data_IF_483782571306
#
_entry.id   IF_483782571306
#
_cell.length_a   1.000
_cell.length_b   1.000
_cell.length_c   1.000
_cell.angle_alpha   90.00
_cell.angle_beta   90.00
_cell.angle_gamma   90.00
#
_symmetry.space_group_name_H-M   'P 1'
#
loop_
_entity.id
_entity.type
_entity.pdbx_description
1 polymer ?
#
# COMPACT_ATOMS: atom_id res chain seq x y z
N UNK A 1 9.04 -17.44 -5.43
CA UNK A 1 7.74 -17.97 -4.32
C UNK A 1 7.98 -17.41 -2.77
N UNK A 2 7.65 -16.88 -1.80
CA UNK A 2 7.95 -16.54 -0.46
C UNK A 2 7.69 -18.14 -0.12
N UNK A 3 7.92 -19.04 0.62
CA UNK A 3 7.95 -19.97 1.15
C UNK A 3 7.56 -20.03 2.59
N UNK A 4 7.04 -20.75 3.13
CA UNK A 4 6.34 -20.38 4.74
C UNK A 4 7.40 -19.76 5.65
N UNK A 5 8.78 -20.58 5.12
CA UNK A 5 9.87 -19.98 6.69
C UNK A 5 10.44 -18.76 6.50
N UNK A 6 9.50 -17.62 5.51
CA UNK A 6 9.64 -16.35 5.62
C UNK A 6 8.95 -15.36 6.26
N UNK A 7 8.11 -16.01 6.65
CA UNK A 7 6.67 -15.25 7.54
C UNK A 7 7.31 -14.84 8.93
N UNK A 8 7.46 -13.80 9.69
CA UNK A 8 7.64 -13.17 10.67
C UNK A 8 6.57 -12.28 11.36
N UNK A 9 6.12 -12.39 12.60
CA UNK A 9 5.73 -11.01 13.42
C UNK A 9 6.64 -10.37 14.32
N UNK A 10 5.62 -9.50 14.68
CA UNK A 10 6.38 -8.36 15.68
C UNK A 10 5.54 -7.51 16.40
N UNK A 11 5.10 -7.16 17.46
CA UNK A 11 4.73 -6.10 18.04
C UNK A 11 5.54 -4.35 17.78
N UNK A 12 4.57 -3.79 17.10
CA UNK A 12 5.48 -2.79 16.52
C UNK A 12 4.40 -0.98 17.13
N UNK A 13 4.34 -0.21 17.68
CA UNK A 13 3.63 0.57 17.89
C UNK A 13 1.88 0.38 18.41
N UNK A 14 2.20 -1.35 19.72
CA UNK A 14 1.21 -1.76 19.95
C UNK A 14 0.10 -2.04 19.40
N UNK A 15 0.41 -2.89 18.23
CA UNK A 15 -0.27 -3.80 17.39
C UNK A 15 0.75 -4.94 16.92
N UNK A 16 0.44 -6.27 16.59
CA UNK A 16 0.90 -7.59 16.07
C UNK A 16 1.10 -6.77 14.59
N UNK A 17 2.25 -6.95 13.95
CA UNK A 17 2.26 -6.85 12.67
C UNK A 17 3.66 -8.23 11.88
N UNK A 18 2.97 -8.41 10.97
CA UNK A 18 3.44 -9.48 10.11
C UNK A 18 4.25 -9.22 8.75
N UNK A 19 5.41 -9.87 8.38
CA UNK A 19 6.06 -9.15 7.51
C UNK A 19 7.17 -10.56 6.78
N UNK A 20 7.22 -10.57 5.37
CA UNK A 20 8.12 -11.66 4.77
C UNK A 20 9.14 -11.16 4.45
N UNK A 21 10.06 -11.66 4.47
CA UNK A 21 11.72 -11.23 4.12
C UNK A 21 12.24 -12.61 3.53
N UNK A 22 13.29 -11.43 2.43
CA UNK A 22 13.55 -12.40 1.85
C UNK A 22 15.25 -11.92 1.82
N UNK A 23 15.87 -13.10 1.28
CA UNK A 23 17.66 -12.75 1.21
C UNK A 23 17.97 -11.99 3.29
N UNK A 24 17.91 -12.63 3.58
CA UNK A 24 18.12 -11.75 5.36
C UNK A 24 19.39 -11.51 5.53
N UNK A 25 20.54 -12.19 5.12
CA UNK A 25 21.83 -12.40 4.62
C UNK A 25 22.61 -11.76 4.27
N UNK A 26 21.95 -10.80 3.15
CA UNK A 26 21.84 -9.64 2.28
C UNK A 26 21.60 -8.12 3.09
N UNK A 27 21.00 -8.31 4.38
CA UNK A 27 20.27 -7.11 4.64
C UNK A 27 21.47 -6.03 5.30
N UNK A 28 22.77 -6.38 5.22
CA UNK A 28 23.53 -5.27 5.27
C UNK A 28 24.20 -4.42 4.08
N UNK A 29 23.52 -5.19 2.89
CA UNK A 29 23.64 -4.44 1.51
C UNK A 29 22.19 -3.45 1.47
N UNK A 30 21.81 -3.23 2.08
CA UNK A 30 20.28 -2.52 1.84
C UNK A 30 19.30 -3.02 1.72
N UNK A 31 18.25 -2.16 2.44
CA UNK A 31 16.70 -3.03 2.22
C UNK A 31 15.67 -2.39 1.25
N UNK A 32 15.00 -2.92 1.22
CA UNK A 32 14.04 -2.72 0.25
C UNK A 32 12.79 -2.83 1.10
N UNK A 33 12.07 -2.29 1.54
CA UNK A 33 10.66 -2.22 2.33
C UNK A 33 9.76 -1.69 1.46
N UNK A 34 8.90 -2.32 1.27
CA UNK A 34 7.20 -2.83 0.54
C UNK A 34 6.19 -3.00 1.30
N UNK A 35 5.44 -1.47 1.20
CA UNK A 35 4.26 -1.38 1.88
C UNK A 35 2.73 -1.27 1.21
N UNK A 36 1.81 -1.68 1.12
CA UNK A 36 0.94 -2.35 0.11
C UNK A 36 -0.43 -1.28 0.25
N UNK A 37 -1.22 -1.06 -0.91
CA UNK A 37 -2.07 -0.16 -0.56
C UNK A 37 -3.38 -0.78 0.33
N UNK A 38 -4.33 -0.05 0.98
CA UNK A 38 -5.69 -0.21 1.18
C UNK A 38 -6.16 -1.68 0.89
N UNK A 39 -6.56 -2.52 1.45
CA UNK A 39 -7.87 -3.71 0.82
C UNK A 39 -6.67 -4.58 0.61
N UNK A 40 -5.60 -4.34 0.19
CA UNK A 40 -4.40 -5.67 0.08
C UNK A 40 -3.78 -6.31 1.27
N UNK A 41 -2.62 -6.87 0.41
CA UNK A 41 -2.01 -7.54 1.56
C UNK A 41 -0.07 -7.21 0.64
N UNK A 42 0.72 -7.67 2.01
CA UNK A 42 1.92 -7.77 1.88
C UNK A 42 2.36 -8.43 0.29
N UNK A 43 1.88 -9.94 0.07
CA UNK A 43 2.09 -10.90 -1.17
C UNK A 43 1.97 -10.28 -2.15
N UNK A 44 1.03 -8.99 -2.51
CA UNK A 44 0.26 -8.05 -3.86
C UNK A 44 2.12 -7.74 -4.24
N UNK A 45 3.36 -7.59 -3.60
CA UNK A 45 4.61 -7.21 -4.00
C UNK A 45 5.07 -8.55 -4.69
N UNK A 46 4.98 -9.64 -4.72
CA UNK A 46 5.54 -10.92 -5.24
C UNK A 46 5.92 -10.92 -6.78
N UNK A 47 4.96 -10.05 -7.48
CA UNK A 47 5.63 -10.04 -8.72
C UNK A 47 6.73 -8.85 -9.08
N UNK A 48 6.47 -7.65 -8.17
CA UNK A 48 7.69 -6.63 -8.17
C UNK A 48 8.32 -7.50 -7.77
N UNK A 49 8.98 -7.97 -6.55
CA UNK A 49 10.18 -8.71 -5.88
C UNK A 49 10.52 -9.88 -6.78
N UNK A 50 9.86 -10.47 -7.57
CA UNK A 50 10.92 -11.56 -8.65
C UNK A 50 11.81 -10.67 -10.03
N UNK A 51 10.99 -9.24 -9.95
CA UNK A 51 12.10 -9.00 -10.89
C UNK A 51 13.40 -7.58 -10.16
N UNK A 52 13.68 -7.88 -8.52
CA UNK A 52 14.59 -7.44 -7.56
C UNK A 52 16.02 -8.21 -7.24
N UNK A 53 15.90 -9.26 -8.08
CA UNK A 53 17.05 -9.60 -8.24
C UNK A 53 17.30 -10.32 -6.31
N UNK A 54 18.87 -10.59 -6.01
CA UNK A 54 19.39 -10.95 -4.61
C UNK A 54 18.76 -10.15 -3.64
N UNK A 55 18.07 -9.01 -3.71
CA UNK A 55 18.01 -7.84 -2.71
C UNK A 55 17.63 -7.83 -1.48
N UNK A 56 17.87 -8.10 -0.42
CA UNK A 56 17.01 -7.89 0.94
C UNK A 56 15.98 -7.24 0.60
N UNK A 57 14.67 -7.88 1.15
CA UNK A 57 13.43 -7.34 0.72
C UNK A 57 12.26 -7.64 2.10
N UNK A 58 11.77 -7.01 2.11
CA UNK A 58 11.00 -7.00 3.42
C UNK A 58 9.06 -6.48 2.75
N UNK A 59 8.65 -7.09 2.76
CA UNK A 59 6.90 -7.03 2.48
C UNK A 59 6.10 -6.82 3.66
N UNK A 60 5.61 -5.67 4.18
CA UNK A 60 5.31 -5.52 5.44
C UNK A 60 3.24 -5.92 5.35
N UNK A 61 2.67 -6.22 6.07
CA UNK A 61 1.15 -6.67 5.96
C UNK A 61 0.98 -5.07 6.86
N UNK A 62 0.20 -4.07 6.73
CA UNK A 62 -0.09 -3.30 7.91
C UNK A 62 -1.46 -3.76 8.48
N UNK A 63 -1.80 -3.03 9.53
CA UNK A 63 -2.35 -2.71 10.69
C UNK A 63 -3.74 -2.94 9.80
N UNK A 64 -4.90 -3.98 10.05
CA UNK A 64 -6.11 -4.31 10.04
C UNK A 64 -5.96 -4.91 8.43
N UNK A 65 -4.80 -5.65 7.97
CA UNK A 65 -4.68 -5.96 6.93
C UNK A 65 -3.71 -7.48 6.44
N UNK A 66 -4.24 -8.33 5.74
CA UNK A 66 -2.77 -9.70 5.49
C UNK A 66 -3.22 -10.54 6.79
N UNK A 67 -1.97 -10.71 7.72
CA UNK A 67 -1.97 -11.79 9.00
C UNK A 67 -1.60 -10.77 9.71
N UNK A 68 -1.56 -9.19 9.67
CA UNK A 68 -1.32 -8.24 11.08
C UNK A 68 -2.64 -8.17 11.69
N UNK A 69 -2.48 -7.89 13.20
CA UNK A 69 -3.42 -7.74 14.04
C UNK A 69 -4.36 -6.79 13.30
N UNK A 70 -6.28 -6.81 13.43
CA UNK A 70 -6.92 -5.88 13.06
C UNK A 70 -7.60 -5.25 14.34
N UNK A 71 -6.89 -4.35 14.48
CA UNK A 71 -7.06 -3.93 15.76
C UNK A 71 -7.48 -2.17 15.64
N UNK A 72 -8.16 -1.04 15.45
CA UNK A 72 -8.20 -0.19 15.34
C UNK A 72 -7.31 0.85 16.42
N UNK A 73 -7.36 2.12 16.54
CA UNK A 73 -7.80 3.08 15.34
C UNK A 73 -7.37 3.14 13.95
N UNK A 74 -8.42 3.47 13.20
CA UNK A 74 -7.33 3.82 11.56
C UNK A 74 -7.28 4.76 11.09
N UNK A 75 -6.90 5.77 11.98
CA UNK A 75 -6.43 7.13 11.74
C UNK A 75 -5.09 7.32 10.21
N UNK A 76 -4.93 7.91 9.55
CA UNK A 76 -3.61 7.50 8.80
C UNK A 76 -2.56 7.86 9.04
N UNK A 77 -2.24 8.69 10.25
CA UNK A 77 -0.75 9.11 10.95
C UNK A 77 -0.49 7.37 11.36
N UNK A 78 -1.28 7.22 11.80
CA UNK A 78 -1.12 5.91 13.02
C UNK A 78 -0.34 4.54 11.89
N UNK A 79 -0.68 4.42 10.84
CA UNK A 79 0.39 3.77 10.16
C UNK A 79 1.61 4.11 9.90
N UNK A 80 2.06 5.78 9.37
CA UNK A 80 2.87 6.05 9.87
C UNK A 80 3.89 5.86 10.59
N UNK A 81 3.21 5.77 11.84
CA UNK A 81 3.96 5.60 13.09
C UNK A 81 4.34 4.09 12.80
N UNK A 82 3.37 3.38 12.40
CA UNK A 82 4.05 1.35 12.49
C UNK A 82 4.88 1.60 11.40
N UNK A 83 5.14 2.04 10.65
CA UNK A 83 6.12 2.23 9.69
C UNK A 83 7.42 2.88 9.98
N UNK A 84 7.31 4.14 11.26
CA UNK A 84 8.64 4.27 12.12
C UNK A 84 9.22 2.98 12.90
N UNK A 85 8.05 2.50 13.93
CA UNK A 85 8.01 1.45 14.75
C UNK A 85 8.85 0.30 14.37
N UNK A 86 8.35 0.52 13.15
CA UNK A 86 8.83 -1.09 12.35
C UNK A 86 10.40 -0.87 12.01
N UNK A 87 10.75 0.11 11.42
CA UNK A 87 12.33 0.91 10.72
C UNK A 87 12.77 0.87 12.31
N UNK A 88 12.36 1.35 13.23
CA UNK A 88 13.35 1.76 14.21
C UNK A 88 13.57 0.66 15.15
N UNK A 89 12.69 -0.78 15.71
CA UNK A 89 12.79 -1.50 16.22
C UNK A 89 13.60 -2.49 16.17
N UNK A 90 13.42 -2.94 14.58
CA UNK A 90 14.45 -3.94 13.87
C UNK A 90 15.60 -3.28 14.11
N UNK A 91 16.03 -1.81 13.90
CA UNK A 91 16.73 -0.84 13.76
C UNK A 91 17.19 -1.92 11.86
N UNK A 92 16.41 -1.08 11.23
CA UNK A 92 16.54 -1.08 9.72
C UNK A 92 17.46 0.60 9.57
N UNK A 93 18.39 0.70 8.74
CA UNK A 93 19.09 1.87 7.97
C UNK A 93 19.06 1.34 6.85
N UNK A 94 19.57 2.72 5.52
CA UNK A 94 19.68 2.39 4.70
C UNK A 94 18.66 2.10 3.91
N UNK A 95 17.47 2.39 3.93
CA UNK A 95 16.44 1.73 3.35
C UNK A 95 15.95 2.43 2.27
N UNK A 96 15.40 2.12 1.21
CA UNK A 96 14.66 1.92 -0.09
C UNK A 96 13.13 1.55 0.47
N UNK A 97 12.59 2.78 0.90
CA UNK A 97 10.82 2.24 1.33
C UNK A 97 10.21 2.89 0.10
N UNK A 98 9.54 2.06 -0.50
CA UNK A 98 8.37 1.93 -1.30
C UNK A 98 6.74 1.27 -0.89
N UNK A 99 6.10 1.96 -1.25
CA UNK A 99 4.60 2.51 -0.86
C UNK A 99 3.73 2.73 -2.10
N UNK A 100 2.78 1.77 -2.37
CA UNK A 100 1.77 2.12 -3.52
C UNK A 100 0.35 2.47 -2.39
N UNK A 101 -0.14 3.57 -3.38
CA UNK A 101 -1.54 4.22 -2.68
C UNK A 101 -1.09 4.82 -1.17
N UNK A 102 -2.01 3.91 -0.53
CA UNK A 102 -1.98 4.44 0.75
C UNK A 102 -0.60 4.33 1.52
N UNK A 103 0.19 3.04 1.18
CA UNK A 103 1.33 2.53 1.87
C UNK A 103 2.51 3.62 1.25
N UNK A 104 2.01 4.15 0.00
CA UNK A 104 3.32 5.47 -0.45
C UNK A 104 2.67 6.66 0.66
N UNK A 105 1.76 6.98 1.29
CA UNK A 105 1.69 7.90 2.34
C UNK A 105 2.38 7.38 3.64
N UNK A 106 2.23 6.36 4.24
CA UNK A 106 2.59 5.75 5.48
C UNK A 106 4.45 5.64 5.19
N UNK A 107 4.58 5.47 3.91
CA UNK A 107 6.55 5.36 4.09
C UNK A 107 6.70 7.03 3.60
N UNK A 108 6.09 7.76 3.34
CA UNK A 108 6.84 9.40 3.77
C UNK A 108 6.31 9.80 4.75
N UNK A 109 5.45 9.32 5.53
CA UNK A 109 5.48 9.72 7.13
C UNK A 109 6.29 9.25 7.86
N UNK A 110 6.71 8.27 7.78
CA UNK A 110 7.85 7.36 8.10
C UNK A 110 9.27 8.42 7.79
N UNK A 111 9.44 8.88 6.68
CA UNK A 111 10.47 9.62 6.36
C UNK A 111 11.06 10.53 6.55
N UNK A 112 9.99 11.02 7.08
CA UNK A 112 10.08 11.91 7.66
C UNK A 112 10.46 12.15 9.30
N UNK A 113 9.10 11.18 9.64
CA UNK A 113 9.96 10.78 11.37
C UNK A 113 10.90 10.20 11.49
N UNK A 114 11.68 9.05 10.46
CA UNK A 114 12.89 8.85 10.98
C UNK A 114 14.00 8.84 9.46
N UNK A 115 14.58 10.13 9.63
CA UNK A 115 15.02 10.38 8.43
C UNK A 115 16.66 10.09 7.86
N UNK A 116 17.34 9.38 9.16
CA UNK A 116 18.30 8.72 9.17
C UNK A 116 18.29 7.36 8.91
N UNK A 117 16.99 6.85 8.50
CA UNK A 117 16.56 5.51 8.37
C UNK A 117 16.26 4.99 7.10
N UNK A 118 15.72 6.26 6.15
CA UNK A 118 15.51 5.24 4.56
C UNK A 118 16.50 6.55 3.93
N UNK A 119 16.96 6.25 3.22
CA UNK A 119 17.98 6.72 2.10
C UNK A 119 17.28 7.14 1.02
N UNK A 120 16.02 6.67 0.95
CA UNK A 120 15.27 7.10 -0.63
C UNK A 120 13.65 6.47 -0.59
N UNK A 121 13.00 6.63 -1.10
CA UNK A 121 11.69 6.85 -1.55
C UNK A 121 11.32 6.49 -3.19
N UNK A 122 10.28 5.29 -3.19
CA UNK A 122 9.80 4.89 -4.93
C UNK A 122 7.84 4.75 -4.09
N UNK A 123 7.25 6.29 -4.55
CA UNK A 123 5.98 6.31 -4.21
C UNK A 123 5.19 5.87 -5.31
N UNK A 124 4.35 4.47 -5.66
CA UNK A 124 3.74 4.12 -6.31
C UNK A 124 1.99 4.89 -6.47
N UNK A 125 2.13 5.63 -7.35
CA UNK A 125 0.59 6.35 -7.50
C UNK A 125 -0.10 6.66 -5.56
N UNK A 126 0.59 7.52 -4.79
CA UNK A 126 0.37 7.36 -3.61
C UNK A 126 -1.14 7.98 -3.47
N UNK A 127 -1.60 8.35 -2.09
CA UNK A 127 -2.79 8.81 -1.80
C UNK A 127 -2.13 9.92 -0.60
N UNK A 128 -1.74 10.93 -1.64
CA UNK A 128 -1.35 11.96 -0.92
C UNK A 128 -2.22 12.97 -2.06
N UNK A 129 -3.56 13.50 -1.23
CA UNK A 129 -3.91 14.06 -1.95
C UNK A 129 -3.48 15.91 -1.87
N UNK A 130 -4.40 16.53 -3.14
CA UNK A 130 -4.15 18.03 -2.65
C UNK A 130 -4.63 17.92 -1.75
N UNK A 131 -3.63 19.61 -0.65
CA UNK A 131 -4.27 19.82 0.98
C UNK A 131 -5.53 20.08 1.27
N UNK A 132 -6.51 21.05 0.28
CA UNK A 132 -8.21 21.58 0.31
C UNK A 132 -9.00 19.93 0.58
N UNK A 133 -8.13 18.84 -0.23
CA UNK A 133 -9.40 17.86 -0.15
C UNK A 133 -9.36 16.73 1.26
N UNK A 134 -8.80 17.33 2.16
CA UNK A 134 -8.36 16.56 3.34
C UNK A 134 -9.30 17.06 4.21
N UNK A 135 -9.49 18.16 3.85
CA UNK A 135 -10.22 19.26 4.98
C UNK A 135 -12.05 19.21 4.47
N UNK A 136 -12.04 18.62 3.29
CA UNK A 136 -13.20 18.38 2.31
C UNK A 136 -14.14 17.61 2.80
N UNK A 137 -15.55 17.59 3.27
CA UNK A 137 -16.58 16.24 2.97
C UNK A 137 -16.49 15.54 2.22
N UNK A 138 -15.77 15.36 1.26
CA UNK A 138 -15.55 14.37 -0.29
C UNK A 138 -15.60 13.02 0.13
N UNK A 139 -15.01 13.06 1.55
CA UNK A 139 -15.93 11.35 1.91
C UNK A 139 -17.09 10.84 2.11
N UNK A 140 -17.40 12.01 2.60
CA UNK A 140 -19.47 12.37 2.94
C UNK A 140 -20.15 11.61 1.09
N UNK A 141 -19.85 12.31 0.67
CA UNK A 141 -20.07 12.12 -1.24
C UNK A 141 -20.09 10.81 -1.64
N UNK A 142 -18.64 9.94 -0.66
CA UNK A 142 -18.64 8.05 -1.31
C UNK A 142 -19.77 7.85 0.00
N UNK A 143 -20.30 8.32 0.81
CA UNK A 143 -21.27 7.24 1.68
C UNK A 143 -22.81 7.25 0.99
N UNK A 144 -23.09 5.95 1.00
CA UNK A 144 -24.10 5.42 0.87
C UNK A 144 -25.42 6.08 1.10
N UNK A 145 -26.87 6.23 1.07
CA UNK A 145 -27.89 6.74 1.61
C UNK A 145 -28.20 6.31 3.23
N UNK A 146 -27.33 5.19 3.50
CA UNK A 146 -27.41 5.03 4.86
C UNK A 146 -26.18 5.29 5.87
N UNK A 147 -25.71 6.45 5.40
CA UNK A 147 -24.17 6.81 5.61
C UNK A 147 -23.07 5.75 5.88
N UNK A 148 -23.24 4.45 5.56
CA UNK A 148 -21.86 3.50 4.88
C UNK A 148 -21.20 3.69 3.67
N UNK A 149 -19.90 3.37 3.85
CA UNK A 149 -18.84 3.48 2.68
C UNK A 149 -19.09 1.92 1.75
N UNK A 150 -19.33 2.18 0.52
CA UNK A 150 -19.73 0.74 -0.28
C UNK A 150 -18.86 -0.11 -0.39
N UNK A 151 -17.55 0.55 -0.27
CA UNK A 151 -16.75 -1.20 0.56
C UNK A 151 -17.01 -1.78 1.77
N UNK A 152 -18.04 -1.51 2.57
CA UNK A 152 -18.18 -1.73 3.48
C UNK A 152 -18.95 -3.19 3.48
N UNK A 153 -20.24 -3.09 2.23
CA UNK A 153 -20.66 -4.13 1.69
C UNK A 153 -20.50 -5.08 0.86
N UNK A 154 -18.87 -5.32 0.49
CA UNK A 154 -18.35 -6.27 -0.03
C UNK A 154 -18.49 -7.46 0.67
N UNK A 155 -18.40 -8.50 -0.57
CA UNK A 155 -18.43 -9.73 -0.29
C UNK A 155 -17.58 -10.19 0.18
N UNK A 156 -17.30 -10.67 1.62
CA UNK A 156 -15.87 -10.97 2.45
C UNK A 156 -15.99 -12.25 2.77
N UNK A 157 -16.58 -13.48 1.94
CA UNK A 157 -16.93 -14.71 2.15
C UNK A 157 -16.86 -15.56 1.22
N UNK A 158 -15.71 -16.37 1.04
CA UNK A 158 -15.32 -17.23 -0.41
C UNK A 158 -15.31 -18.77 0.30
N UNK A 159 -15.37 -19.23 -0.56
CA UNK A 159 -15.42 -21.18 -0.58
C UNK A 159 -13.91 -21.84 -0.47
N UNK A 160 -13.03 -20.91 -1.35
CA UNK A 160 -11.82 -20.72 -1.90
C UNK A 160 -11.36 -19.67 -2.33
N UNK A 161 -9.75 -19.62 -2.54
CA UNK A 161 -9.39 -18.70 -3.63
C UNK A 161 -9.69 -18.78 -4.68
N UNK A 162 -9.80 -19.45 -5.27
CA UNK A 162 -10.05 -19.81 -6.67
C UNK A 162 -11.68 -19.35 -6.82
N UNK A 163 -12.69 -19.27 -5.70
CA UNK A 163 -13.51 -18.97 -5.93
C UNK A 163 -13.65 -17.39 -5.82
N UNK A 164 -12.70 -17.05 -5.24
CA UNK A 164 -12.70 -15.38 -5.27
C UNK A 164 -11.86 -14.84 -6.51
N UNK A 165 -11.00 -15.43 -6.81
CA UNK A 165 -10.64 -14.95 -8.24
C UNK A 165 -11.78 -15.43 -9.38
N UNK A 166 -12.71 -16.55 -9.62
CA UNK A 166 -13.59 -16.13 -10.40
C UNK A 166 -14.75 -14.71 -9.86
N UNK A 167 -14.79 -14.99 -9.07
CA UNK A 167 -15.54 -13.74 -8.53
C UNK A 167 -15.05 -12.14 -9.00
N UNK A 168 -13.37 -12.13 -9.08
CA UNK A 168 -13.19 -10.48 -9.74
C UNK A 168 -12.74 -10.91 -10.92
N UNK A 169 -12.40 -11.96 -11.56
CA UNK A 169 -11.44 -11.93 -13.09
C UNK A 169 -12.58 -11.23 -13.85
N UNK A 170 -11.99 -10.51 -14.84
CA UNK A 170 -12.47 -9.53 -15.32
C UNK A 170 -13.61 -8.38 -15.33
N UNK A 171 -14.09 -8.32 -13.87
CA UNK A 171 -14.35 -7.57 -13.18
C UNK A 171 -13.82 -6.21 -12.67
N UNK A 172 -14.11 -4.92 -13.30
CA UNK A 172 -14.18 -3.95 -12.47
C UNK A 172 -12.61 -3.25 -12.52
N UNK A 173 -11.72 -2.87 -11.86
CA UNK A 173 -10.72 -2.67 -11.77
C UNK A 173 -9.43 -4.12 -12.31
N UNK A 174 -10.40 -5.02 -11.54
CA UNK A 174 -9.07 -6.07 -11.72
C UNK A 174 -9.10 -6.92 -13.23
N UNK A 175 -9.98 -6.30 -14.20
CA UNK A 175 -10.12 -6.45 -15.42
C UNK A 175 -8.81 -5.96 -16.00
N UNK A 176 -7.89 -5.03 -15.22
CA UNK A 176 -6.57 -4.20 -15.80
C UNK A 176 -5.75 -5.03 -15.49
N UNK A 177 -5.49 -6.24 -14.55
CA UNK A 177 -4.55 -6.70 -13.84
C UNK A 177 -3.89 -7.73 -14.96
N UNK A 178 -2.76 -7.85 -14.33
CA UNK A 178 -2.20 -9.05 -14.96
C UNK A 178 -2.68 -10.59 -14.04
N UNK A 179 -3.36 -11.61 -15.19
CA UNK A 179 -3.61 -12.86 -14.84
C UNK A 179 -3.40 -13.96 -13.51
N UNK A 180 -1.45 -13.66 -13.71
CA UNK A 180 -0.85 -13.93 -12.08
C UNK A 180 -0.80 -13.38 -10.94
N UNK A 181 -0.83 -12.33 -11.62
CA UNK A 181 -1.08 -11.29 -9.96
C UNK A 181 -2.16 -11.08 -9.56
N UNK A 182 -3.60 -11.30 -10.11
CA UNK A 182 -4.73 -11.16 -9.48
C UNK A 182 -4.96 -12.76 -8.58
N UNK A 183 -4.23 -13.69 -9.37
CA UNK A 183 -4.67 -14.89 -8.78
C UNK A 183 -3.60 -14.65 -7.49
N UNK A 184 -2.07 -14.51 -7.70
CA UNK A 184 -1.54 -14.30 -6.45
C UNK A 184 -2.22 -13.56 -5.10
N UNK A 185 -2.88 -12.34 -5.36
CA UNK A 185 -3.70 -11.63 -4.93
C UNK A 185 -4.91 -12.67 -4.05
N UNK A 186 -5.73 -13.27 -5.18
CA UNK A 186 -6.62 -14.12 -3.66
C UNK A 186 -6.26 -15.50 -3.35
N UNK A 187 -4.88 -16.26 -3.64
CA UNK A 187 -4.01 -16.74 -2.73
C UNK A 187 -4.00 -16.57 -1.65
N UNK A 188 -3.59 -15.42 -1.33
CA UNK A 188 -2.81 -14.78 -0.01
C UNK A 188 -3.58 -14.05 0.41
N UNK A 189 -5.03 -13.31 -0.10
CA UNK A 189 -5.79 -12.56 0.63
C UNK A 189 -7.18 -12.77 1.47
N UNK A 190 -6.76 -14.06 1.82
CA UNK A 190 -8.21 -15.14 2.60
C UNK A 190 -7.33 -15.53 3.72
N UNK A 191 -7.90 -15.38 4.90
CA UNK A 191 -8.19 -15.86 6.00
C UNK A 191 -8.87 -17.16 6.46
N UNK A 192 -8.72 -18.32 6.82
CA UNK A 192 -9.68 -19.28 7.62
C UNK A 192 -11.29 -18.50 8.34
N UNK A 193 -12.44 -18.60 8.14
CA UNK A 193 -13.10 -18.37 8.48
C UNK A 193 -13.16 -19.14 10.02
N UNK A 194 -14.03 -18.07 10.96
CA UNK A 194 -13.98 -18.66 12.70
C UNK A 194 -14.19 -19.93 12.72
N UNK A 195 -15.81 -19.77 12.19
CA UNK A 195 -16.21 -20.96 12.11
C UNK A 195 -16.38 -22.42 11.25
N UNK A 196 -14.75 -22.42 10.86
CA UNK A 196 -14.04 -23.24 10.17
C UNK A 196 -14.67 -23.55 8.85
N UNK A 197 -15.66 -22.75 7.91
CA UNK A 197 -16.66 -23.14 7.24
C UNK A 197 -15.48 -21.88 5.99
N UNK A 198 -14.67 -22.73 5.30
CA UNK A 198 -14.18 -21.66 3.80
C UNK A 198 -13.41 -20.89 4.41
N UNK A 199 -13.81 -19.32 3.82
CA UNK A 199 -12.55 -17.91 4.13
C UNK A 199 -13.05 -17.26 4.19
N UNK A 200 -12.45 -15.85 4.86
CA UNK A 200 -12.97 -14.64 4.61
C UNK A 200 -11.96 -13.64 4.39
N UNK A 201 -12.20 -12.60 3.82
CA UNK A 201 -10.80 -11.57 3.55
C UNK A 201 -9.87 -11.23 4.30
N UNK A 202 -8.81 -11.39 4.11
CA UNK A 202 -7.23 -10.64 5.58
C UNK A 202 -7.84 -9.71 5.62
N UNK A 203 -8.12 -8.45 4.63
CA UNK A 203 -8.97 -7.63 5.03
C UNK A 203 -10.33 -7.44 5.30
N UNK A 204 -10.91 -7.35 6.38
CA UNK A 204 -12.39 -7.48 6.32
C UNK A 204 -12.66 -6.07 5.70
N UNK A 205 -14.19 -5.90 5.36
CA UNK A 205 -14.77 -4.96 4.13
C UNK A 205 -15.47 -3.65 5.10
N UNK A 206 -15.54 -3.98 6.29
CA UNK A 206 -15.72 -2.78 7.39
C UNK A 206 -14.50 -1.89 8.09
N UNK A 207 -13.14 -2.69 8.13
CA UNK A 207 -11.64 -2.51 8.45
C UNK A 207 -11.50 -1.45 7.14
N UNK A 208 -11.59 -2.41 5.93
CA UNK A 208 -10.85 -1.25 4.50
C UNK A 208 -12.21 -0.17 4.11
N UNK A 209 -13.16 -0.06 4.69
CA UNK A 209 -13.99 1.19 4.30
C UNK A 209 -13.71 1.84 6.16
N UNK A 210 -13.52 1.99 6.82
CA UNK A 210 -12.55 2.21 8.31
C UNK A 210 -12.29 3.08 7.89
N UNK A 211 -11.00 2.59 7.09
CA UNK A 211 -9.31 3.44 7.27
C UNK A 211 -10.08 4.36 5.70
N UNK A 212 -10.65 3.86 4.78
CA UNK A 212 -10.64 4.95 3.76
C UNK A 212 -11.37 6.01 4.57
N UNK A 213 -12.65 5.92 5.34
CA UNK A 213 -13.01 7.29 6.06
C UNK A 213 -12.01 7.80 6.92
N UNK A 214 -10.65 6.92 7.41
CA UNK A 214 -9.93 7.61 8.36
C UNK A 214 -8.55 8.79 7.43
N UNK A 215 -9.01 9.15 6.58
CA UNK A 215 -8.00 9.70 5.65
C UNK A 215 -8.23 11.30 5.80
N UNK A 216 -9.34 11.60 6.53
CA UNK A 216 -10.18 13.01 6.59
C UNK A 216 -9.01 13.82 7.89
N UNK A 217 -8.44 15.07 7.94
CA UNK A 217 -7.97 15.80 9.06
C UNK A 217 -6.41 14.54 9.01
N UNK A 218 -6.16 14.83 7.86
CA UNK A 218 -4.76 13.54 8.07
C UNK A 218 -3.72 14.25 6.92
N UNK A 219 -3.70 15.71 6.97
CA UNK A 219 -2.68 16.14 6.21
C UNK A 219 -1.70 15.57 6.12
N UNK A 220 -0.76 15.24 5.07
CA UNK A 220 1.22 15.10 5.39
C UNK A 220 1.81 16.29 4.73
N UNK A 221 1.17 17.47 4.46
CA UNK A 221 1.74 18.46 3.66
C UNK A 221 2.31 19.09 4.22
N UNK A 222 2.42 19.54 5.22
CA UNK A 222 3.76 20.01 6.26
C UNK A 222 4.78 19.21 6.43
N UNK A 223 4.73 17.58 6.37
CA UNK A 223 5.55 17.36 5.99
C UNK A 223 6.50 17.30 5.26
N UNK A 224 6.18 17.36 3.82
CA UNK A 224 6.80 17.29 2.36
C UNK A 224 7.99 18.29 2.64
N UNK A 225 7.42 18.80 2.45
CA UNK A 225 9.34 20.27 2.73
C UNK A 225 10.40 19.78 3.41
N UNK A 226 10.68 18.71 4.64
CA UNK A 226 11.14 18.29 4.87
C UNK A 226 11.58 16.77 4.76
N UNK A 227 10.99 16.13 4.06
CA UNK A 227 11.49 14.73 3.35
C UNK A 227 12.50 14.52 2.25
N UNK A 228 13.76 15.22 3.11
CA UNK A 228 14.97 15.12 1.91
C UNK A 228 15.32 14.07 1.57
N UNK A 229 15.29 12.43 1.16
CA UNK A 229 15.51 11.40 0.40
C UNK A 229 15.14 11.95 -0.99
N UNK A 230 15.61 11.77 -1.48
CA UNK A 230 15.33 11.46 -2.96
C UNK A 230 14.13 10.45 -3.10
N UNK A 231 13.38 11.01 -4.01
CA UNK A 231 11.76 10.51 -4.27
C UNK A 231 11.25 10.24 -5.69
N UNK A 232 11.15 8.54 -5.96
CA UNK A 232 10.41 9.06 -7.49
C UNK A 232 8.97 8.56 -6.98
N UNK A 233 8.25 9.44 -8.18
CA UNK A 233 6.81 9.44 -7.33
C UNK A 233 6.18 8.93 -9.22
N UNK A 234 5.78 8.04 -8.80
CA UNK A 234 5.44 6.92 -10.02
C UNK A 234 3.52 7.38 -10.26
N UNK A 235 3.04 8.18 -11.02
CA UNK A 235 1.94 8.69 -10.97
C UNK A 235 0.98 8.21 -12.26
N UNK A 236 -0.37 7.35 -11.86
CA UNK A 236 -1.49 7.21 -13.01
C UNK A 236 -1.91 8.40 -13.10
N UNK A 237 -3.14 8.48 -14.16
CA UNK A 237 -3.66 9.42 -15.03
C UNK A 237 -5.04 9.90 -13.41
N UNK A 238 -4.73 11.06 -13.59
CA UNK A 238 -5.56 11.37 -11.66
C UNK A 238 -7.15 11.51 -12.60
N UNK A 239 -8.16 11.31 -11.19
CA UNK A 239 -9.25 11.86 -11.22
C UNK A 239 -9.64 12.89 -12.18
N UNK A 240 -10.77 13.31 -13.12
CA UNK A 240 -11.68 14.54 -13.35
C UNK A 240 -11.63 15.00 -11.97
N UNK A 241 -12.20 16.25 -11.90
CA UNK A 241 -12.39 17.33 -11.18
C UNK A 241 -13.84 17.08 -10.58
N UNK A 242 -14.53 17.02 -11.78
CA UNK A 242 -15.80 17.00 -11.44
C UNK A 242 -16.55 15.30 -11.40
N UNK A 243 -16.03 14.57 -11.11
CA UNK A 243 -16.18 13.04 -10.72
C UNK A 243 -17.23 12.81 -9.71
N UNK A 244 -18.21 12.39 -9.85
CA UNK A 244 -19.32 12.04 -8.70
C UNK A 244 -19.23 10.83 -7.96
N UNK A 245 -18.51 9.77 -9.13
CA UNK A 245 -18.26 8.32 -8.58
C UNK A 245 -16.75 8.24 -8.11
N UNK A 246 -16.62 7.05 -7.06
CA UNK A 246 -15.39 6.98 -7.07
C UNK A 246 -15.00 5.89 -7.92
N UNK A 247 -13.95 6.05 -8.77
CA UNK A 247 -13.00 4.97 -9.68
C UNK A 247 -11.89 5.22 -8.95
N UNK A 248 -11.78 3.78 -8.47
CA UNK A 248 -10.34 2.97 -7.98
C UNK A 248 -9.25 3.01 -9.13
N UNK A 249 -9.72 3.50 -10.49
CA UNK A 249 -8.68 3.17 -11.62
C UNK A 249 -8.05 4.77 -11.69
N UNK A 250 -8.59 5.51 -10.93
CA UNK A 250 -7.91 6.65 -11.86
C UNK A 250 -7.09 7.43 -9.96
N UNK A 251 -6.08 7.85 -10.64
CA UNK A 251 -4.72 8.30 -9.42
C UNK A 251 -5.90 9.26 -8.43
N UNK A 252 -5.26 9.27 -6.93
CA UNK A 252 -6.09 9.88 -6.45
C UNK A 252 -4.28 11.03 -5.85
N UNK A 253 -3.11 10.68 -6.74
CA UNK A 253 -2.10 11.70 -6.05
C UNK A 253 -2.08 12.79 -6.70
N UNK A 254 -1.94 13.73 -5.81
CA UNK A 254 -1.90 15.41 -5.85
C UNK A 254 -0.46 15.52 -7.46
N UNK A 255 -0.67 15.92 -8.26
CA UNK A 255 0.33 16.22 -9.02
C UNK A 255 1.30 17.46 -8.77
N UNK A 256 1.30 18.44 -7.96
CA UNK A 256 1.74 18.59 -7.69
C UNK A 256 3.18 18.20 -6.26
N UNK A 257 2.56 16.96 -5.89
CA UNK A 257 3.35 16.13 -4.98
C UNK A 257 4.91 16.22 -4.92
N UNK A 258 5.18 16.08 -5.99
CA UNK A 258 7.03 16.11 -6.54
C UNK A 258 7.65 17.32 -6.37
N UNK A 259 6.96 18.58 -6.56
CA UNK A 259 7.93 19.97 -6.28
C UNK A 259 7.29 19.91 -5.01
N UNK A 260 6.78 19.61 -4.08
CA UNK A 260 6.45 20.09 -2.65
C UNK A 260 7.76 19.00 -1.80
N UNK A 261 8.61 18.14 -2.06
CA UNK A 261 9.62 17.38 -1.61
C UNK A 261 10.71 18.09 -2.59
N UNK A 262 12.24 18.49 -1.60
CA UNK A 262 13.47 18.82 -2.03
C UNK A 262 13.42 17.99 -3.24
N UNK A 263 13.87 17.00 -3.39
CA UNK A 263 14.76 15.96 -3.81
C UNK A 263 13.35 14.85 -4.59
N UNK A 264 12.27 14.96 -5.36
CA UNK A 264 11.78 14.51 -5.97
C UNK A 264 11.36 14.84 -7.50
N UNK A 265 10.87 13.44 -7.89
CA UNK A 265 10.91 13.18 -9.75
C UNK A 265 9.69 12.82 -9.73
N UNK A 266 8.25 13.57 -10.41
CA UNK A 266 7.68 12.52 -11.08
C UNK A 266 7.17 12.61 -12.28
N UNK A 267 6.98 11.31 -12.32
CA UNK A 267 6.74 10.27 -13.78
C UNK A 267 5.90 10.07 -13.92
N UNK A 268 4.81 10.86 -14.86
CA UNK A 268 3.54 10.64 -15.26
C UNK A 268 3.40 9.20 -16.79
N UNK A 269 2.21 8.62 -15.81
CA UNK A 269 2.30 6.91 -16.71
C UNK A 269 0.89 7.26 -17.30
N UNK A 270 0.67 7.94 -18.06
CA UNK A 270 -0.75 7.70 -18.47
C UNK A 270 -1.61 7.04 -18.66
N UNK A 271 -0.73 5.85 -19.37
CA UNK A 271 -1.55 4.31 -19.75
C UNK A 271 -1.72 3.57 -18.61
N UNK A 272 -1.07 3.57 -17.76
CA UNK A 272 -1.85 2.81 -16.44
C UNK A 272 -2.87 3.68 -15.58
N UNK A 273 -2.82 2.79 -14.49
CA UNK A 273 -4.36 2.84 -13.45
C UNK A 273 -3.39 3.08 -12.34
N UNK A 274 -4.47 3.76 -11.07
CA UNK A 274 -3.56 3.38 -10.13
C UNK A 274 -2.97 2.16 -9.51
N UNK A 275 -3.65 0.95 -10.56
CA UNK A 275 -3.07 -0.53 -9.81
C UNK A 275 -1.92 -1.08 -10.85
N UNK A 276 -0.72 0.15 -11.18
CA UNK A 276 1.03 0.26 -11.51
C UNK A 276 1.48 -1.20 -11.23
N UNK A 277 1.42 -0.96 -9.76
CA UNK A 277 2.43 -2.72 -9.66
C UNK A 277 1.68 -3.81 -9.99
N UNK A 278 0.14 -4.27 -10.51
CA UNK A 278 -0.35 -4.77 -10.64
C UNK A 278 -0.68 -4.99 -12.33
N UNK A 279 -0.67 -3.82 -12.89
CA UNK A 279 -0.36 -3.65 -14.18
C UNK A 279 1.30 -3.82 -14.74
N UNK A 280 1.97 -3.17 -14.49
CA UNK A 280 3.78 -3.31 -14.95
C UNK A 280 4.53 -3.61 -13.72
N UNK A 281 4.53 -5.01 -12.81
CA UNK A 281 5.66 -5.16 -11.83
C UNK A 281 7.03 -4.55 -12.55
N UNK A 282 7.49 -5.09 -13.22
CA UNK A 282 8.44 -4.80 -14.05
C UNK A 282 9.03 -3.48 -13.92
N UNK A 283 8.26 -2.49 -14.53
CA UNK A 283 8.43 -1.14 -14.41
C UNK A 283 8.59 -0.83 -12.80
N UNK A 284 7.78 -1.49 -12.05
CA UNK A 284 7.88 -0.89 -11.09
C UNK A 284 9.32 -1.37 -10.43
N UNK A 285 9.81 -2.43 -10.46
CA UNK A 285 10.92 -3.21 -9.67
C UNK A 285 12.19 -2.20 -10.93
N UNK A 286 12.14 -1.88 -11.96
CA UNK A 286 13.02 -1.53 -12.33
C UNK A 286 13.39 0.33 -11.40
N UNK A 287 12.06 1.15 -11.21
CA UNK A 287 12.70 1.90 -10.38
C UNK A 287 12.99 1.97 -9.06
N UNK A 288 13.16 0.71 -8.59
CA UNK A 288 13.33 0.27 -7.16
C UNK A 288 14.72 0.05 -7.35
N UNK A 289 15.43 -0.31 -8.39
CA UNK A 289 16.75 -0.71 -8.88
C UNK A 289 17.78 0.38 -9.44
N UNK A 290 16.67 1.38 -10.29
CA UNK A 290 17.56 2.37 -10.69
C UNK A 290 17.80 3.38 -10.13
N UNK A 291 17.22 3.00 -8.57
CA UNK A 291 17.87 4.47 -7.44
C UNK A 291 19.49 4.25 -7.08
N UNK A 292 19.93 2.81 -7.48
CA UNK A 292 21.27 2.54 -6.45
C UNK A 292 22.23 3.29 -7.13
N UNK A 293 22.28 4.34 -8.23
CA UNK A 293 23.01 4.84 -8.94
C UNK A 293 23.49 6.13 -9.08
#
# INVERSE_FOLDING_TARGET
MYEKHNEHYGEFNGVRLCWFERHPERRHEGTVLLVHATGFHARCWDAVVRGLGERHVIALDMRGHGRSQNEGPYGWDVFGEDVAAFLTQLDLRGVTAVGHSFGGYAVTYAAHECPDRIDRLVLVDPVILESAAYESTLHERWLTDGGEHPVARRRNQFASAQAMYENYDGKGSFGLWRDSVLRSYCDHGLQPAEDGEGYVLACPPSVEAAIYMGTSGNSIHHMLPNVRQPATVLRAQPRPDEATTIDFSKSPTWPGLAAAMPDAVDIYLPHLSHFIPMQDPELVASHILASDG
#
